data_IF_452188793702
#
_entry.id   IF_452188793702
#
_cell.length_a   1.000
_cell.length_b   1.000
_cell.length_c   1.000
_cell.angle_alpha   90.00
_cell.angle_beta   90.00
_cell.angle_gamma   90.00
#
_symmetry.space_group_name_H-M   'P 1'
#
loop_
_entity.id
_entity.type
_entity.pdbx_description
1 polymer ?
#
# COMPACT_ATOMS: atom_id res chain seq x y z
N UNK A 1 -6.99 2.43 22.96
CA UNK A 1 -6.32 1.02 22.26
C UNK A 1 -7.33 0.43 21.09
N UNK A 2 -8.60 0.71 21.32
CA UNK A 2 -9.45 -0.31 20.14
C UNK A 2 -8.90 0.71 18.87
N UNK A 3 -8.31 2.00 18.15
CA UNK A 3 -8.19 2.78 17.13
C UNK A 3 -7.09 1.89 16.90
N UNK A 4 -5.90 1.45 17.66
CA UNK A 4 -4.10 1.01 17.15
C UNK A 4 -4.71 -0.61 16.80
N UNK A 5 -5.30 -0.94 17.43
CA UNK A 5 -5.65 -2.07 16.80
C UNK A 5 -5.89 -2.66 15.69
N UNK A 6 -7.13 -1.55 15.23
CA UNK A 6 -7.59 -1.51 13.48
C UNK A 6 -6.32 -1.63 12.74
N UNK A 7 -5.94 -0.33 13.08
CA UNK A 7 -4.86 -0.36 12.37
C UNK A 7 -4.10 -1.05 12.15
N UNK A 8 -3.09 -1.49 12.90
CA UNK A 8 -2.27 -2.61 12.99
C UNK A 8 -2.92 -3.88 12.07
N UNK A 9 -3.98 -4.14 12.33
CA UNK A 9 -4.57 -5.57 11.49
C UNK A 9 -4.91 -4.98 9.82
N UNK A 10 -5.33 -3.57 9.87
CA UNK A 10 -5.37 -2.95 8.49
C UNK A 10 -4.26 -3.36 7.74
N UNK A 11 -2.83 -2.60 8.25
CA UNK A 11 -1.63 -2.40 7.83
C UNK A 11 -1.08 -4.02 7.59
N UNK A 12 -1.65 -4.94 8.53
CA UNK A 12 -0.90 -6.06 8.14
C UNK A 12 -1.89 -6.73 6.96
N UNK A 13 -3.16 -6.39 6.82
CA UNK A 13 -3.60 -6.88 5.62
C UNK A 13 -3.51 -6.54 4.54
N UNK A 14 -3.52 -4.84 4.20
CA UNK A 14 -2.52 -3.97 3.45
C UNK A 14 -1.13 -4.73 2.57
N UNK A 15 -0.33 -4.78 3.90
CA UNK A 15 1.35 -5.89 3.30
C UNK A 15 0.96 -7.42 2.86
N UNK A 16 0.04 -7.81 3.55
CA UNK A 16 0.19 -9.35 2.81
C UNK A 16 -0.57 -9.35 1.45
N UNK A 17 -1.29 -8.39 0.95
CA UNK A 17 -2.23 -8.14 -0.09
C UNK A 17 -1.07 -7.81 -1.25
N UNK A 18 -0.46 -6.46 -0.64
CA UNK A 18 0.74 -5.88 -1.71
C UNK A 18 1.75 -7.25 -1.60
N UNK A 19 1.82 -7.86 -1.20
CA UNK A 19 2.95 -9.43 -1.15
C UNK A 19 2.47 -10.09 -2.49
N UNK A 20 1.35 -10.05 -2.31
CA UNK A 20 0.91 -11.17 -3.56
C UNK A 20 1.29 -10.29 -5.27
N UNK A 21 1.69 -9.31 -5.21
CA UNK A 21 1.95 -8.59 -6.50
C UNK A 21 3.43 -8.09 -6.47
N UNK A 22 3.77 -7.39 -5.36
CA UNK A 22 5.43 -6.82 -5.13
C UNK A 22 6.10 -7.96 -4.19
N UNK A 23 6.96 -8.51 -4.13
CA UNK A 23 8.09 -8.84 -3.31
C UNK A 23 9.36 -7.98 -2.80
N UNK A 24 8.57 -7.52 -1.66
CA UNK A 24 9.58 -6.42 -1.21
C UNK A 24 9.31 -6.41 0.12
N UNK A 25 10.48 -5.96 0.68
CA UNK A 25 10.88 -6.01 2.61
C UNK A 25 9.69 -5.41 3.47
N UNK A 26 9.19 -6.36 4.41
CA UNK A 26 8.01 -5.31 5.01
C UNK A 26 8.08 -3.79 5.35
N UNK A 27 9.07 -3.26 5.64
CA UNK A 27 9.48 -1.89 5.82
C UNK A 27 9.32 -0.84 4.40
N UNK A 28 9.67 -1.32 3.01
CA UNK A 28 9.38 -0.62 1.82
C UNK A 28 7.81 -1.07 1.92
N UNK A 29 7.20 -2.62 2.12
CA UNK A 29 5.60 -2.38 1.93
C UNK A 29 4.73 -1.43 2.98
N UNK A 30 5.78 -1.43 4.20
CA UNK A 30 5.08 -0.14 5.18
C UNK A 30 5.20 1.24 4.40
N UNK A 31 6.23 1.55 4.08
CA UNK A 31 6.29 2.77 3.48
C UNK A 31 5.59 2.90 2.40
N UNK A 32 4.97 2.07 1.33
CA UNK A 32 4.16 1.83 -0.18
C UNK A 32 2.68 2.40 0.97
N UNK A 33 2.27 1.58 1.79
CA UNK A 33 0.99 1.88 2.56
C UNK A 33 0.70 3.38 2.76
N UNK A 34 1.90 3.63 3.67
CA UNK A 34 1.69 5.19 4.09
C UNK A 34 1.57 6.26 3.48
N UNK A 35 2.63 5.61 2.48
CA UNK A 35 2.31 6.98 1.15
C UNK A 35 1.32 6.65 0.60
N UNK A 36 0.54 5.90 -0.09
CA UNK A 36 -0.51 5.91 -0.45
C UNK A 36 -1.68 6.67 0.08
N UNK A 37 -1.93 6.29 1.66
CA UNK A 37 -3.06 6.74 2.23
C UNK A 37 -2.74 8.19 2.86
N UNK A 38 -1.29 8.73 2.86
CA UNK A 38 -1.15 10.00 2.95
C UNK A 38 -1.14 10.92 1.52
N UNK A 39 -1.33 10.11 0.46
CA UNK A 39 -1.73 10.82 -0.84
C UNK A 39 -2.98 10.73 -1.31
N UNK A 40 -4.04 10.29 -0.33
CA UNK A 40 -5.59 10.42 -0.19
C UNK A 40 -5.96 8.99 -0.99
N UNK A 41 -5.01 7.65 -1.03
CA UNK A 41 -5.21 6.79 -1.30
C UNK A 41 -4.97 6.75 -3.25
N UNK A 42 -4.10 7.22 -3.50
CA UNK A 42 -3.71 7.33 -4.92
C UNK A 42 -1.96 7.08 -4.98
N UNK A 43 -1.36 6.99 -5.97
CA UNK A 43 0.35 6.56 -6.25
C UNK A 43 1.09 8.01 -6.18
N UNK A 44 1.60 8.03 -5.38
CA UNK A 44 2.15 9.80 -5.29
C UNK A 44 3.60 9.84 -6.46
N UNK A 45 4.02 10.77 -6.71
CA UNK A 45 4.88 10.80 -8.18
C UNK A 45 6.47 10.40 -7.37
N UNK A 46 6.53 10.82 -5.82
CA UNK A 46 7.77 10.03 -5.58
C UNK A 46 7.67 8.80 -5.32
N UNK A 47 6.69 8.17 -5.17
CA UNK A 47 6.19 6.40 -5.24
C UNK A 47 6.62 5.70 -6.27
N UNK A 48 6.05 6.61 -7.42
CA UNK A 48 6.20 5.87 -8.92
C UNK A 48 7.87 5.86 -9.66
N UNK A 49 8.61 7.16 -8.77
CA UNK A 49 10.02 7.29 -9.11
C UNK A 49 10.73 5.92 -7.57
N UNK A 50 10.60 6.47 -6.80
CA UNK A 50 11.37 4.97 -6.15
C UNK A 50 10.86 3.56 -6.72
N UNK A 51 9.75 3.21 -7.03
CA UNK A 51 9.19 2.28 -7.89
C UNK A 51 8.52 2.10 -8.66
N UNK A 52 9.49 2.17 -9.98
CA UNK A 52 9.13 2.55 -11.70
C UNK A 52 8.14 1.37 -11.73
N UNK A 53 8.00 0.55 -11.50
CA UNK A 53 7.23 -0.97 -12.12
C UNK A 53 5.98 -0.52 -11.66
N UNK A 54 5.49 0.16 -10.40
CA UNK A 54 4.00 0.50 -9.98
C UNK A 54 3.54 1.93 -11.52
N UNK A 55 4.72 2.13 -12.00
CA UNK A 55 4.44 3.39 -12.71
C UNK A 55 4.23 3.03 -14.41
N UNK A 56 4.76 1.80 -14.32
CA UNK A 56 5.33 0.83 -15.69
C UNK A 56 3.95 -0.19 -15.51
N UNK A 57 3.81 -0.62 -14.89
CA UNK A 57 2.50 -1.44 -14.76
C UNK A 57 1.27 -0.17 -13.96
N UNK A 58 0.58 0.76 -14.31
CA UNK A 58 -0.72 1.41 -14.16
C UNK A 58 -1.69 0.19 -13.58
N UNK A 59 -1.89 -0.81 -13.92
CA UNK A 59 -2.94 -2.00 -13.66
C UNK A 59 -2.57 -2.77 -12.04
N UNK A 60 -1.03 -2.67 -12.30
CA UNK A 60 -0.42 -3.23 -10.69
C UNK A 60 -0.48 -2.21 -9.72
N UNK A 61 -0.18 -1.26 -10.01
CA UNK A 61 -0.22 0.34 -9.14
C UNK A 61 -1.61 0.38 -8.71
N UNK A 62 -2.58 0.64 -9.59
CA UNK A 62 -4.08 0.42 -9.20
C UNK A 62 -4.46 -0.19 -7.96
N UNK A 63 -4.10 -2.18 -8.42
CA UNK A 63 -4.56 -3.45 -7.41
C UNK A 63 -3.63 -3.23 -5.79
N UNK A 64 -2.37 -2.34 -5.77
CA UNK A 64 -1.50 -1.82 -4.86
C UNK A 64 -3.23 -1.22 -4.23
N UNK A 65 -3.13 0.19 -4.52
CA UNK A 65 -3.99 1.39 -3.82
C UNK A 65 -5.14 1.23 -3.82
N UNK A 66 -5.79 -0.21 -4.17
CA UNK A 66 -7.31 -0.96 -4.38
C UNK A 66 -6.85 -2.01 -3.14
N UNK A 67 -5.93 -2.66 -2.94
CA UNK A 67 -5.77 -3.59 -2.01
C UNK A 67 -5.51 -2.75 -0.67
N UNK A 68 -4.88 -1.20 -0.63
CA UNK A 68 -4.43 -0.32 0.58
C UNK A 68 -5.81 0.02 0.72
N UNK A 69 -6.72 0.20 -0.39
CA UNK A 69 -7.94 0.83 0.40
C UNK A 69 -9.04 0.35 1.06
N UNK A 70 -9.44 -1.23 0.15
CA UNK A 70 -10.12 -2.14 1.04
C UNK A 70 -9.43 -2.58 2.84
N UNK A 71 -8.23 -2.66 2.55
CA UNK A 71 -7.41 -3.24 4.03
C UNK A 71 -7.88 -2.28 5.19
N UNK A 72 -8.34 -0.78 4.91
CA UNK A 72 -8.29 0.09 5.45
C UNK A 72 -9.92 0.62 5.38
N UNK A 73 -10.86 0.53 4.76
CA UNK A 73 -11.88 0.21 4.51
C UNK A 73 -12.95 -0.05 5.88
N UNK A 74 -12.51 -0.87 7.11
CA UNK A 74 -13.26 -0.78 8.25
C UNK A 74 -13.88 0.47 8.82
#
# INVERSE_FOLDING_TARGET
MRKEAHFLNANDQARSAIKQFLEAPDNELDSIIRSIRQNGNALSNQLCKRYPILAENAGMGERIVDAVKQAFAD
#
